data_IF_105575226775
#
_entry.id   IF_105575226775
#
_cell.length_a   1.000
_cell.length_b   1.000
_cell.length_c   1.000
_cell.angle_alpha   90.00
_cell.angle_beta   90.00
_cell.angle_gamma   90.00
#
_symmetry.space_group_name_H-M   'P 1'
#
loop_
_entity.id
_entity.type
_entity.pdbx_description
1 polymer ?
#
# COMPACT_ATOMS: atom_id res chain seq x y z
N UNK A 1 -7.28 -68.35 24.64
CA UNK A 1 -7.97 -68.43 23.07
C UNK A 1 -7.50 -67.18 22.34
N UNK A 2 -6.39 -67.73 21.41
CA UNK A 2 -7.22 -67.87 20.03
C UNK A 2 -7.84 -66.57 19.52
N UNK A 3 -7.37 -66.25 17.64
CA UNK A 3 -6.30 -66.85 17.44
C UNK A 3 -6.19 -65.53 16.03
N UNK A 4 -4.90 -65.33 14.91
CA UNK A 4 -4.87 -64.34 14.26
C UNK A 4 -6.04 -64.50 12.92
N UNK A 5 -5.63 -63.60 12.20
CA UNK A 5 -5.83 -64.11 10.31
C UNK A 5 -6.04 -62.70 10.35
N UNK A 6 -4.78 -62.88 8.67
CA UNK A 6 -4.64 -61.35 7.87
C UNK A 6 -5.40 -61.72 6.71
N UNK A 7 -5.67 -60.73 5.67
CA UNK A 7 -5.75 -60.73 4.46
C UNK A 7 -6.19 -59.79 3.26
N UNK A 8 -5.44 -59.66 2.64
CA UNK A 8 -5.43 -58.59 1.38
C UNK A 8 -5.85 -59.83 -0.25
N UNK A 9 -5.97 -60.19 -1.07
CA UNK A 9 -5.99 -58.70 -2.33
C UNK A 9 -7.01 -58.37 -2.99
N UNK A 10 -6.45 -58.00 -4.60
CA UNK A 10 -7.21 -58.37 -5.35
C UNK A 10 -8.26 -57.22 -6.30
N UNK A 11 -8.05 -56.43 -7.09
CA UNK A 11 -8.73 -55.85 -8.36
C UNK A 11 -7.78 -55.93 -9.31
N UNK A 12 -8.01 -56.07 -10.79
CA UNK A 12 -7.42 -56.56 -11.96
C UNK A 12 -6.93 -55.15 -13.10
N UNK A 13 -6.56 -54.79 -13.50
CA UNK A 13 -6.57 -54.08 -15.04
C UNK A 13 -6.46 -55.39 -16.08
N UNK A 14 -6.86 -54.68 -17.13
CA UNK A 14 -6.78 -54.50 -18.61
C UNK A 14 -7.13 -53.35 -18.77
N UNK A 15 -6.47 -52.83 -20.48
CA UNK A 15 -4.95 -53.03 -20.69
C UNK A 15 -5.23 -51.78 -21.83
N UNK A 16 -4.17 -51.16 -22.42
CA UNK A 16 -3.57 -50.99 -23.47
C UNK A 16 -4.51 -50.03 -24.74
N UNK A 17 -3.95 -49.17 -25.70
CA UNK A 17 -2.58 -49.02 -26.48
C UNK A 17 -3.54 -48.04 -27.63
N UNK A 18 -2.74 -47.09 -28.12
CA UNK A 18 -1.03 -46.47 -28.36
C UNK A 18 -0.67 -45.38 -28.97
N UNK A 19 0.71 -44.76 -29.48
CA UNK A 19 1.59 -44.22 -29.71
C UNK A 19 0.63 -43.41 -30.96
N UNK A 20 1.10 -42.30 -31.63
CA UNK A 20 1.25 -41.78 -32.79
C UNK A 20 2.54 -40.29 -33.06
N UNK A 21 3.44 -39.99 -33.43
CA UNK A 21 4.03 -39.02 -33.81
C UNK A 21 3.81 -38.59 -35.10
N UNK A 22 4.23 -37.45 -36.04
CA UNK A 22 5.31 -37.34 -36.40
C UNK A 22 5.68 -36.28 -36.70
N UNK A 23 7.01 -35.76 -37.04
CA UNK A 23 7.76 -35.03 -37.39
C UNK A 23 8.32 -34.78 -38.55
N UNK A 24 7.94 -33.64 -39.32
CA UNK A 24 8.37 -32.95 -40.31
C UNK A 24 7.87 -31.56 -41.20
N UNK A 25 8.30 -30.93 -41.96
CA UNK A 25 9.77 -30.72 -42.46
C UNK A 25 9.92 -29.10 -42.86
N UNK A 26 11.15 -28.70 -42.99
CA UNK A 26 11.64 -27.40 -43.21
C UNK A 26 11.37 -27.11 -45.31
N UNK A 27 11.06 -26.11 -45.54
CA UNK A 27 11.58 -25.68 -46.87
C UNK A 27 11.93 -23.82 -47.03
N UNK A 28 12.89 -23.60 -47.33
CA UNK A 28 13.15 -22.61 -47.62
C UNK A 28 12.58 -22.00 -49.15
N UNK A 29 12.52 -20.53 -49.02
CA UNK A 29 12.14 -19.60 -50.63
C UNK A 29 11.86 -18.45 -50.75
N UNK A 30 12.94 -17.57 -50.60
CA UNK A 30 12.72 -16.44 -51.24
C UNK A 30 12.45 -15.89 -52.49
N UNK A 31 11.78 -15.03 -52.64
CA UNK A 31 12.07 -14.09 -54.27
C UNK A 31 11.16 -12.61 -53.87
N UNK A 32 12.12 -12.22 -54.55
CA UNK A 32 11.62 -10.40 -54.39
C UNK A 32 10.81 -10.37 -55.88
N UNK A 33 9.85 -9.52 -56.14
CA UNK A 33 9.00 -8.76 -57.33
C UNK A 33 9.11 -7.20 -56.95
N UNK A 34 9.80 -6.70 -56.88
CA UNK A 34 9.16 -5.06 -57.54
C UNK A 34 8.64 -5.32 -58.64
N UNK A 35 7.44 -4.34 -59.26
CA UNK A 35 6.68 -4.09 -60.18
C UNK A 35 5.98 -2.47 -60.00
N UNK A 36 6.96 -1.25 -61.03
CA UNK A 36 6.17 -0.25 -60.57
C UNK A 36 5.18 -0.07 -61.15
N UNK A 37 4.03 1.09 -61.49
CA UNK A 37 3.09 0.84 -62.36
C UNK A 37 1.92 2.03 -62.29
N UNK A 38 2.22 3.43 -62.32
CA UNK A 38 1.69 5.08 -62.30
C UNK A 38 0.94 4.76 -63.95
N UNK A 39 -0.33 5.51 -63.62
CA UNK A 39 -0.75 6.47 -64.44
C UNK A 39 -2.03 6.81 -64.05
N UNK A 40 -2.74 7.72 -63.88
CA UNK A 40 -3.35 9.14 -63.92
C UNK A 40 -4.75 8.99 -64.31
N UNK A 41 -5.88 9.53 -63.64
CA UNK A 41 -6.82 10.43 -64.39
C UNK A 41 -8.47 9.91 -64.37
N UNK A 42 -9.12 9.85 -64.77
CA UNK A 42 -10.03 11.61 -64.48
C UNK A 42 -11.21 11.65 -63.70
N UNK A 43 -11.73 12.62 -63.15
CA UNK A 43 -13.11 13.16 -63.36
C UNK A 43 -14.52 12.88 -62.17
N UNK A 44 -14.43 13.83 -61.71
CA UNK A 44 -16.08 14.68 -61.34
C UNK A 44 -16.96 13.97 -60.07
N UNK A 45 -16.85 14.58 -58.89
CA UNK A 45 -18.57 14.95 -58.12
C UNK A 45 -19.61 13.58 -57.84
N UNK A 46 -19.49 14.41 -56.41
CA UNK A 46 -20.56 14.68 -55.53
C UNK A 46 -20.86 14.64 -54.26
N UNK A 47 -20.85 16.19 -53.82
CA UNK A 47 -20.94 16.21 -52.46
C UNK A 47 -22.01 15.27 -51.59
N UNK A 48 -20.89 15.48 -50.28
CA UNK A 48 -21.80 15.68 -48.84
C UNK A 48 -20.67 15.87 -48.08
N UNK A 49 -20.98 16.77 -47.41
CA UNK A 49 -20.23 17.35 -46.22
C UNK A 49 -20.17 16.39 -44.98
N UNK A 50 -19.50 16.03 -44.00
CA UNK A 50 -19.73 15.70 -42.60
C UNK A 50 -18.30 16.43 -42.60
N UNK A 51 -18.53 17.89 -41.47
CA UNK A 51 -17.27 18.02 -40.97
C UNK A 51 -16.56 17.51 -39.96
N UNK A 52 -15.51 16.85 -40.19
CA UNK A 52 -14.80 16.22 -38.75
C UNK A 52 -14.17 16.82 -38.92
N UNK A 53 -14.08 17.53 -37.29
CA UNK A 53 -13.31 18.39 -36.05
C UNK A 53 -12.40 17.66 -35.54
N UNK A 54 -11.57 16.85 -36.69
CA UNK A 54 -9.84 16.36 -36.29
C UNK A 54 -8.74 17.48 -36.25
N UNK A 55 -8.99 17.71 -34.63
CA UNK A 55 -7.29 18.74 -34.35
C UNK A 55 -7.22 18.16 -33.19
N UNK A 56 -6.51 16.87 -33.02
CA UNK A 56 -5.63 16.49 -32.45
C UNK A 56 -4.84 15.52 -32.76
N UNK A 57 -3.56 15.96 -32.58
CA UNK A 57 -2.47 14.75 -32.82
C UNK A 57 -2.45 13.37 -32.39
N UNK A 58 -2.47 12.05 -32.82
CA UNK A 58 -2.41 10.97 -32.44
C UNK A 58 -1.70 10.98 -31.11
N UNK A 59 -1.86 10.44 -30.19
CA UNK A 59 -1.09 10.40 -28.69
C UNK A 59 0.47 9.55 -29.17
N UNK A 60 1.17 10.67 -28.74
CA UNK A 60 2.50 10.37 -29.23
C UNK A 60 3.50 10.28 -28.22
N UNK A 61 4.67 9.17 -28.26
CA UNK A 61 5.23 8.90 -26.99
C UNK A 61 5.97 10.29 -26.39
N UNK A 62 6.31 11.77 -26.90
CA UNK A 62 6.90 13.01 -27.34
C UNK A 62 6.38 13.86 -26.71
N UNK A 63 5.02 14.23 -26.81
CA UNK A 63 4.02 14.95 -25.96
C UNK A 63 4.58 15.17 -24.31
N UNK A 64 4.73 16.60 -23.74
CA UNK A 64 5.04 16.56 -22.20
C UNK A 64 3.47 16.60 -21.64
N UNK A 65 3.34 15.90 -20.49
CA UNK A 65 2.21 15.80 -19.80
C UNK A 65 1.32 17.07 -19.64
N UNK A 66 2.29 18.21 -19.11
CA UNK A 66 1.81 19.79 -19.39
C UNK A 66 0.40 20.05 -19.84
N UNK A 67 0.30 19.07 -21.35
CA UNK A 67 -0.91 19.58 -21.95
C UNK A 67 -2.25 18.68 -21.38
N UNK A 68 -2.43 19.29 -20.21
CA UNK A 68 -4.10 19.07 -19.60
C UNK A 68 -5.20 19.15 -20.40
N UNK A 69 -6.15 17.67 -20.67
CA UNK A 69 -6.86 18.31 -21.60
C UNK A 69 -8.09 17.99 -20.25
N UNK A 70 -9.59 18.44 -21.03
CA UNK A 70 -10.53 18.70 -19.70
C UNK A 70 -11.06 17.45 -19.51
N UNK A 71 -10.78 16.41 -20.45
CA UNK A 71 -10.76 15.06 -20.58
C UNK A 71 -10.45 14.13 -19.62
N UNK A 72 -8.69 14.50 -19.33
CA UNK A 72 -8.09 13.81 -18.26
C UNK A 72 -6.93 15.02 -17.93
N UNK A 73 -6.53 14.76 -16.57
CA UNK A 73 -5.69 15.51 -16.15
C UNK A 73 -4.62 14.81 -14.89
N UNK A 74 -3.55 14.22 -15.60
CA UNK A 74 -2.87 13.55 -14.39
C UNK A 74 -1.68 14.17 -13.57
N UNK A 75 -2.44 13.76 -12.13
CA UNK A 75 -2.45 15.22 -11.03
C UNK A 75 -0.78 14.39 -10.20
N UNK A 76 -0.35 13.12 -10.47
CA UNK A 76 0.39 12.14 -9.42
C UNK A 76 0.64 10.73 -10.09
N UNK A 77 1.81 10.44 -10.30
CA UNK A 77 2.33 8.63 -10.10
C UNK A 77 2.93 8.59 -9.28
N UNK A 78 2.96 7.27 -8.42
CA UNK A 78 3.67 7.01 -7.54
C UNK A 78 3.58 5.28 -7.25
N UNK A 79 4.84 4.97 -6.49
CA UNK A 79 4.67 4.02 -5.78
C UNK A 79 4.09 4.12 -4.39
N UNK A 80 2.85 3.79 -4.35
CA UNK A 80 1.99 4.48 -3.07
C UNK A 80 2.46 3.36 -1.92
N UNK A 81 2.65 1.72 -2.20
CA UNK A 81 2.78 0.90 -1.06
C UNK A 81 3.89 0.21 -1.82
N UNK A 82 5.01 -0.13 -0.37
CA UNK A 82 5.88 -1.11 -1.16
C UNK A 82 6.53 -2.02 0.31
N UNK A 83 6.64 -3.14 -0.32
CA UNK A 83 6.95 -4.69 1.00
C UNK A 83 8.04 -4.97 0.46
N UNK A 84 9.06 -4.84 1.53
CA UNK A 84 10.54 -5.33 1.17
C UNK A 84 10.95 -6.54 2.35
N UNK A 85 11.45 -7.49 2.10
CA UNK A 85 11.68 -8.60 2.67
C UNK A 85 13.53 -8.44 2.88
N UNK A 86 13.96 -9.13 3.56
CA UNK A 86 15.62 -9.16 4.28
C UNK A 86 15.62 -10.38 4.61
N UNK A 87 16.84 -11.30 4.19
CA UNK A 87 17.85 -12.32 4.66
C UNK A 87 18.62 -12.05 5.72
N UNK A 88 18.72 -12.44 6.63
CA UNK A 88 19.51 -12.20 7.91
C UNK A 88 19.38 -12.96 9.22
N UNK A 89 19.63 -12.97 10.30
CA UNK A 89 19.50 -13.08 11.45
C UNK A 89 19.43 -12.27 12.65
N UNK A 90 18.37 -11.60 13.00
CA UNK A 90 18.66 -10.99 14.08
C UNK A 90 19.57 -11.11 15.27
N UNK A 91 20.20 -10.14 16.18
CA UNK A 91 20.90 -10.58 17.49
C UNK A 91 20.29 -11.07 18.13
N UNK A 92 21.15 -11.79 19.34
CA UNK A 92 20.14 -12.42 20.67
C UNK A 92 19.70 -11.25 21.71
N UNK A 93 20.20 -9.80 21.58
CA UNK A 93 20.00 -9.07 22.72
C UNK A 93 18.51 -8.60 22.22
N UNK A 94 18.61 -8.15 20.24
CA UNK A 94 17.97 -7.65 19.95
C UNK A 94 15.93 -8.87 20.09
N UNK A 95 16.67 -9.88 20.10
CA UNK A 95 15.40 -10.81 20.15
C UNK A 95 14.83 -10.86 21.89
N UNK A 96 15.92 -10.99 22.44
CA UNK A 96 15.24 -10.90 24.14
C UNK A 96 14.51 -9.66 24.38
N UNK A 97 15.11 -8.49 23.57
CA UNK A 97 14.24 -7.24 23.94
C UNK A 97 12.78 -7.07 23.29
N UNK A 98 13.01 -7.68 22.05
CA UNK A 98 11.54 -8.15 21.14
C UNK A 98 10.84 -8.54 22.40
N UNK A 99 11.16 -9.89 23.06
CA UNK A 99 10.52 -10.64 23.41
C UNK A 99 9.83 -9.89 24.95
N UNK A 100 10.60 -9.34 25.80
CA UNK A 100 10.10 -8.54 26.86
C UNK A 100 8.85 -7.32 26.46
N UNK A 101 9.76 -6.90 25.43
CA UNK A 101 8.21 -5.36 24.93
C UNK A 101 7.61 -5.89 24.68
N UNK A 102 7.10 -7.49 23.68
CA UNK A 102 6.08 -8.45 23.24
C UNK A 102 5.27 -8.48 24.45
N UNK A 103 6.01 -8.94 25.85
CA UNK A 103 5.02 -9.24 27.31
C UNK A 103 4.57 -8.28 27.70
N UNK A 104 4.82 -6.59 27.77
CA UNK A 104 4.23 -5.88 28.00
C UNK A 104 3.50 -5.38 27.51
N UNK A 105 3.43 -5.73 25.98
CA UNK A 105 2.23 -5.34 24.94
C UNK A 105 1.19 -6.23 25.05
N UNK A 106 0.80 -7.28 26.16
CA UNK A 106 0.18 -8.85 25.81
C UNK A 106 -0.04 -8.81 27.48
N UNK A 107 0.35 -7.28 28.28
CA UNK A 107 0.16 -7.41 30.24
C UNK A 107 -1.22 -6.61 30.00
N UNK A 108 -2.15 -7.13 31.05
CA UNK A 108 -3.61 -6.95 31.42
C UNK A 108 -3.32 -5.12 31.47
N UNK A 109 -2.73 -4.78 32.65
CA UNK A 109 -2.31 -3.52 32.72
C UNK A 109 -1.78 -1.96 31.93
N UNK A 110 -2.38 -1.68 32.13
CA UNK A 110 -2.27 0.00 31.24
C UNK A 110 -0.67 0.76 30.93
N UNK A 111 -0.53 0.65 32.33
CA UNK A 111 0.69 1.60 32.40
C UNK A 111 2.12 0.09 31.66
N UNK A 112 2.06 -1.04 32.00
CA UNK A 112 2.84 -2.22 31.41
C UNK A 112 2.64 -1.76 29.85
N UNK A 113 1.52 -1.75 29.30
CA UNK A 113 1.22 -1.91 27.85
C UNK A 113 1.49 -0.71 27.33
N UNK A 114 1.93 0.49 27.77
CA UNK A 114 2.08 1.71 27.60
C UNK A 114 4.00 1.52 27.09
N UNK A 115 4.59 1.12 28.27
CA UNK A 115 6.01 0.53 27.71
C UNK A 115 6.60 0.30 26.60
N UNK A 116 5.65 -0.64 25.70
CA UNK A 116 5.98 -1.64 24.72
C UNK A 116 6.33 -0.83 24.10
N UNK A 117 7.38 0.09 23.56
CA UNK A 117 7.94 0.75 22.52
C UNK A 117 9.29 0.62 22.08
N UNK A 118 10.05 0.34 21.25
CA UNK A 118 11.21 0.20 20.36
C UNK A 118 11.45 1.44 20.20
N UNK A 119 12.45 2.24 20.70
CA UNK A 119 13.69 3.38 20.06
C UNK A 119 14.68 3.04 19.61
N UNK A 120 14.86 3.26 18.20
CA UNK A 120 15.74 3.27 17.49
C UNK A 120 16.18 3.96 16.26
N UNK A 121 17.38 4.49 15.82
CA UNK A 121 17.62 5.97 14.97
C UNK A 121 16.55 6.94 14.70
N UNK A 122 15.75 7.21 15.60
CA UNK A 122 14.84 8.74 15.90
C UNK A 122 13.54 8.37 15.40
N UNK A 123 13.40 7.16 15.50
CA UNK A 123 11.92 6.13 15.25
C UNK A 123 11.46 5.41 16.84
N UNK A 124 10.30 6.05 17.05
CA UNK A 124 9.50 5.15 18.29
C UNK A 124 8.80 4.12 18.24
N UNK A 125 8.68 3.44 17.60
CA UNK A 125 8.01 2.11 17.06
C UNK A 125 7.42 1.59 18.43
N UNK A 126 5.95 1.45 17.75
CA UNK A 126 5.06 0.99 18.72
C UNK A 126 5.43 -1.28 18.80
N UNK A 127 5.55 -1.74 19.72
CA UNK A 127 5.77 -2.84 20.11
C UNK A 127 4.24 -3.68 20.19
N UNK A 128 3.73 -4.82 19.13
CA UNK A 128 2.21 -4.87 19.03
C UNK A 128 2.44 -6.40 20.01
N UNK A 129 1.13 -7.18 20.42
CA UNK A 129 0.94 -7.73 21.80
C UNK A 129 0.82 -9.17 20.38
N UNK A 130 0.70 -9.37 19.36
CA UNK A 130 0.45 -9.57 18.27
C UNK A 130 1.57 -9.85 16.97
N UNK A 131 1.89 -10.83 16.80
CA UNK A 131 2.69 -11.37 15.57
C UNK A 131 1.83 -11.30 14.08
N UNK A 132 2.33 -11.60 13.23
CA UNK A 132 1.80 -11.65 12.06
C UNK A 132 2.44 -12.51 10.97
N UNK A 133 1.39 -13.62 10.39
CA UNK A 133 1.58 -14.74 9.84
C UNK A 133 2.81 -15.21 10.55
N UNK A 134 3.87 -15.93 10.08
CA UNK A 134 5.10 -16.57 10.29
C UNK A 134 5.65 -15.40 11.38
N UNK A 135 6.29 -13.63 11.32
CA UNK A 135 6.43 -13.07 12.04
C UNK A 135 6.33 -13.12 14.00
N UNK A 136 7.12 -13.78 14.48
CA UNK A 136 6.06 -13.29 15.94
C UNK A 136 6.28 -11.99 16.45
N UNK A 137 6.78 -11.28 16.43
CA UNK A 137 7.35 -9.81 16.21
C UNK A 137 7.02 -8.95 15.44
N UNK A 138 6.26 -8.11 16.12
CA UNK A 138 5.46 -6.84 14.67
C UNK A 138 5.46 -5.11 15.83
N UNK A 139 6.39 -4.47 15.34
CA UNK A 139 6.67 -2.78 15.77
C UNK A 139 5.88 -2.07 14.49
N UNK A 140 5.88 -1.09 15.03
CA UNK A 140 4.87 -0.23 13.52
C UNK A 140 5.28 1.17 14.40
N UNK A 141 5.32 2.02 13.04
CA UNK A 141 5.58 3.58 13.29
C UNK A 141 4.46 4.31 11.72
N UNK A 142 4.81 5.59 11.90
CA UNK A 142 4.12 6.34 10.75
C UNK A 142 4.86 5.55 9.11
N UNK A 143 5.79 5.46 9.54
CA UNK A 143 7.02 5.25 8.07
C UNK A 143 6.86 4.15 8.34
N UNK A 144 6.76 2.77 8.95
CA UNK A 144 7.09 1.51 8.76
C UNK A 144 6.25 0.51 9.30
N UNK A 145 6.10 -0.57 8.98
CA UNK A 145 5.59 -1.83 9.93
C UNK A 145 6.57 -3.15 9.51
N UNK A 146 7.59 -3.02 10.55
CA UNK A 146 8.61 -4.54 10.45
C UNK A 146 7.78 -5.72 11.36
N UNK A 147 8.26 -6.47 9.94
CA UNK A 147 7.28 -7.72 10.60
C UNK A 147 9.04 -8.56 11.38
N UNK A 148 9.45 -8.91 12.17
CA UNK A 148 10.74 -9.70 12.23
C UNK A 148 10.93 -11.13 13.09
N UNK A 149 11.41 -12.19 12.14
CA UNK A 149 11.57 -13.57 12.90
C UNK A 149 11.91 -13.56 13.63
N UNK A 150 12.38 -15.16 14.13
CA UNK A 150 12.99 -15.70 15.42
C UNK A 150 14.16 -16.17 15.01
N UNK A 151 14.11 -17.45 14.21
CA UNK A 151 15.42 -17.40 13.55
C UNK A 151 14.39 -18.48 12.57
N UNK A 152 15.24 -18.72 11.24
CA UNK A 152 15.04 -19.32 10.31
C UNK A 152 15.42 -19.26 8.31
N UNK A 153 16.38 -20.13 8.25
CA UNK A 153 16.68 -20.49 7.56
C UNK A 153 16.13 -20.24 5.98
N UNK A 154 14.62 -20.22 6.32
CA UNK A 154 13.64 -20.02 4.98
C UNK A 154 12.58 -19.02 5.23
N UNK A 155 13.30 -18.51 6.36
CA UNK A 155 12.67 -17.23 6.57
C UNK A 155 13.35 -15.82 6.73
N UNK A 156 12.61 -14.64 5.90
CA UNK A 156 13.58 -13.34 6.12
C UNK A 156 13.75 -12.79 7.46
N UNK A 157 14.72 -12.48 8.31
CA UNK A 157 14.61 -11.64 8.95
C UNK A 157 13.93 -10.89 9.49
N UNK A 158 13.53 -9.64 8.42
CA UNK A 158 12.75 -8.72 8.24
C UNK A 158 11.53 -8.72 7.02
N UNK A 159 10.39 -8.33 6.96
CA UNK A 159 9.56 -8.33 6.36
C UNK A 159 9.12 -6.91 6.32
N UNK A 160 8.97 -6.13 5.89
CA UNK A 160 8.89 -4.82 6.20
C UNK A 160 7.55 -3.91 5.19
N UNK A 161 6.54 -3.12 5.37
CA UNK A 161 5.41 -2.53 5.09
C UNK A 161 6.12 -1.16 4.77
N UNK A 162 6.73 -0.36 4.11
CA UNK A 162 6.52 0.92 4.22
C UNK A 162 5.31 1.77 4.08
N UNK A 163 4.90 2.80 4.55
CA UNK A 163 3.61 3.55 4.83
C UNK A 163 3.43 4.57 3.27
N UNK A 164 2.19 4.57 2.58
CA UNK A 164 2.08 5.49 1.52
C UNK A 164 1.94 6.78 1.71
N UNK A 165 2.10 7.35 3.08
CA UNK A 165 1.96 8.60 3.94
C UNK A 165 3.63 9.25 3.77
N UNK A 166 4.63 7.69 3.93
CA UNK A 166 5.93 8.23 4.07
C UNK A 166 6.93 8.19 2.42
N UNK A 167 6.24 7.30 1.84
CA UNK A 167 6.33 7.40 0.48
C UNK A 167 5.95 8.68 -0.56
N UNK A 168 4.90 9.23 -0.06
CA UNK A 168 4.38 10.22 -0.55
C UNK A 168 5.56 11.45 0.06
N UNK A 169 6.67 11.52 0.77
CA UNK A 169 7.55 12.19 1.29
C UNK A 169 9.28 12.07 0.97
N UNK A 170 9.11 11.23 0.32
CA UNK A 170 10.57 10.75 0.05
C UNK A 170 10.38 9.49 -1.02
N UNK A 171 11.69 9.78 -1.94
CA UNK A 171 12.08 8.67 -2.57
C UNK A 171 11.96 7.13 -1.90
N UNK A 172 11.46 6.07 -3.00
CA UNK A 172 11.76 4.65 -2.64
C UNK A 172 12.88 4.46 -2.16
N UNK A 173 14.00 4.72 -2.77
CA UNK A 173 15.61 3.94 -2.41
C UNK A 173 15.96 4.75 -0.92
N UNK A 174 15.64 6.51 -1.10
CA UNK A 174 15.73 6.91 0.48
C UNK A 174 15.38 6.25 1.59
N UNK A 175 13.92 5.64 1.03
CA UNK A 175 13.21 5.15 2.13
C UNK A 175 13.94 3.47 2.78
N UNK A 176 14.28 3.34 1.73
CA UNK A 176 15.18 1.63 2.15
C UNK A 176 16.61 2.39 2.36
N UNK A 177 17.46 2.77 2.56
CA UNK A 177 18.50 3.29 3.41
C UNK A 177 18.35 4.03 4.47
N UNK A 178 17.19 4.12 4.98
CA UNK A 178 16.64 4.95 6.28
C UNK A 178 16.00 3.23 6.98
N UNK A 179 15.22 2.72 6.30
CA UNK A 179 15.14 1.32 6.52
C UNK A 179 16.66 0.39 6.82
N UNK A 180 17.29 0.09 5.90
CA UNK A 180 18.65 -0.11 5.89
C UNK A 180 19.49 -0.03 7.11
N UNK A 181 19.40 1.26 8.13
CA UNK A 181 20.23 1.66 9.11
C UNK A 181 19.22 1.40 10.59
N UNK A 182 17.86 0.90 10.24
CA UNK A 182 17.46 0.55 11.45
C UNK A 182 17.94 -0.70 11.24
N UNK A 183 17.40 -1.99 10.21
CA UNK A 183 17.31 -2.84 10.30
C UNK A 183 19.16 -3.67 10.75
N UNK A 184 20.06 -2.77 10.09
CA UNK A 184 21.39 -3.16 10.50
C UNK A 184 22.00 -2.61 12.07
N UNK A 185 21.07 -1.84 12.83
CA UNK A 185 20.95 -2.14 14.67
C UNK A 185 20.08 -3.33 15.07
N UNK A 186 18.93 -3.57 14.22
CA UNK A 186 18.41 -5.19 14.80
C UNK A 186 19.58 -6.77 14.44
N UNK A 187 19.89 -6.62 13.45
CA UNK A 187 20.21 -7.75 13.21
C UNK A 187 21.88 -7.75 11.72
N UNK A 188 21.92 -8.58 11.59
CA UNK A 188 23.43 -8.99 10.30
C UNK A 188 22.30 -9.24 8.91
N UNK A 189 22.73 -8.37 8.13
CA UNK A 189 21.80 -8.49 6.52
C UNK A 189 22.15 -9.01 5.76
N UNK A 190 22.25 -10.02 5.14
CA UNK A 190 22.78 -11.39 4.18
C UNK A 190 22.39 -11.27 2.80
N UNK A 191 21.42 -9.58 2.58
CA UNK A 191 21.31 -9.76 0.92
C UNK A 191 20.79 -7.84 1.05
N UNK A 192 20.23 -7.44 -0.55
CA UNK A 192 19.80 -6.77 -0.82
C UNK A 192 18.65 -6.77 -0.53
N UNK A 193 17.48 -6.15 -0.36
CA UNK A 193 15.98 -5.69 -0.34
C UNK A 193 15.25 -6.10 -1.22
N UNK A 194 14.74 -7.29 -1.37
CA UNK A 194 14.01 -8.03 -2.03
C UNK A 194 12.43 -7.73 -1.92
N UNK A 195 12.02 -7.21 -3.19
CA UNK A 195 10.62 -7.08 -3.26
C UNK A 195 9.51 -7.33 -3.27
N UNK A 196 8.30 -7.61 -2.23
CA UNK A 196 7.44 -8.57 -2.07
C UNK A 196 6.39 -8.51 -2.15
N UNK A 197 6.18 -6.89 -2.77
CA UNK A 197 4.95 -6.51 -3.09
C UNK A 197 4.95 -4.66 -3.46
N UNK A 198 4.64 -4.06 -4.56
CA UNK A 198 4.52 -2.76 -5.40
C UNK A 198 3.36 -2.75 -5.73
N UNK A 199 2.84 -1.67 -5.10
CA UNK A 199 1.39 -1.25 -5.31
C UNK A 199 2.11 0.87 -6.35
N UNK A 200 1.48 0.54 -7.72
CA UNK A 200 1.94 2.02 -8.55
C UNK A 200 0.62 2.06 -8.44
N UNK A 201 0.55 3.75 -8.94
CA UNK A 201 -0.63 4.40 -8.91
C UNK A 201 -0.35 5.37 -9.58
N UNK A 202 -1.86 5.89 -10.08
CA UNK A 202 -1.74 7.23 -10.88
C UNK A 202 -3.33 7.67 -10.08
N UNK A 203 -3.01 9.24 -9.99
CA UNK A 203 -3.99 10.44 -9.20
C UNK A 203 -4.09 11.01 -11.01
N UNK A 204 -5.93 11.38 -11.06
CA UNK A 204 -5.74 12.12 -12.44
C UNK A 204 -7.71 12.77 -11.97
N UNK A 205 -7.85 13.57 -12.46
CA UNK A 205 -9.01 14.23 -12.91
C UNK A 205 -9.57 13.80 -14.32
N UNK A 206 -10.75 13.16 -14.33
CA UNK A 206 -11.62 12.93 -15.33
C UNK A 206 -13.45 13.11 -14.89
N UNK A 207 -13.80 13.20 -15.82
CA UNK A 207 -15.37 13.55 -15.84
C UNK A 207 -16.11 12.88 -16.59
N UNK A 208 -15.32 11.50 -16.91
CA UNK A 208 -15.97 10.11 -17.70
C UNK A 208 -16.49 9.61 -16.79
N UNK A 209 -18.36 8.61 -17.10
CA UNK A 209 -18.88 8.44 -16.26
C UNK A 209 -18.46 6.78 -15.91
N UNK A 210 -17.55 6.75 -15.20
CA UNK A 210 -16.73 5.15 -14.77
C UNK A 210 -17.85 4.12 -14.12
N UNK A 211 -19.16 4.56 -14.37
CA UNK A 211 -19.99 3.46 -13.53
C UNK A 211 -20.93 2.78 -14.68
N UNK A 212 -20.84 3.54 -15.70
CA UNK A 212 -21.74 3.06 -17.33
C UNK A 212 -20.72 1.99 -18.01
N UNK A 213 -19.59 1.51 -16.81
CA UNK A 213 -19.01 0.39 -17.87
C UNK A 213 -19.61 -0.98 -17.63
N UNK A 214 -19.87 -2.29 -18.26
CA UNK A 214 -19.90 -3.18 -18.15
C UNK A 214 -18.82 -4.18 -17.99
N UNK A 215 -19.25 -4.73 -17.03
CA UNK A 215 -18.44 -5.94 -16.97
C UNK A 215 -17.42 -6.59 -18.23
N UNK A 216 -17.89 -6.33 -18.95
CA UNK A 216 -17.60 -6.88 -20.51
C UNK A 216 -16.57 -6.15 -21.21
N UNK A 217 -16.36 -4.81 -20.80
CA UNK A 217 -15.29 -4.15 -21.25
C UNK A 217 -14.05 -3.85 -20.74
N UNK A 218 -13.99 -4.83 -19.65
CA UNK A 218 -12.89 -5.19 -18.79
C UNK A 218 -12.03 -6.24 -19.31
N UNK A 219 -11.23 -6.33 -20.47
CA UNK A 219 -10.01 -7.28 -20.87
C UNK A 219 -9.13 -7.86 -19.96
N UNK A 220 -9.04 -8.65 -18.81
CA UNK A 220 -8.34 -9.07 -18.24
C UNK A 220 -7.61 -10.51 -17.41
N UNK A 221 -6.61 -10.63 -17.13
CA UNK A 221 -6.07 -12.17 -16.73
C UNK A 221 -6.96 -12.43 -15.22
N UNK A 222 -7.39 -11.56 -14.51
CA UNK A 222 -8.04 -11.17 -13.27
C UNK A 222 -9.01 -12.33 -13.16
N UNK A 223 -9.86 -12.85 -11.99
CA UNK A 223 -10.71 -13.64 -11.97
C UNK A 223 -11.82 -13.50 -11.55
N UNK A 224 -11.78 -12.02 -11.02
CA UNK A 224 -13.00 -11.26 -10.21
C UNK A 224 -13.17 -9.78 -10.91
N UNK A 225 -14.30 -9.18 -11.15
CA UNK A 225 -14.15 -7.86 -11.53
C UNK A 225 -15.75 -6.99 -10.76
N UNK A 226 -15.43 -6.41 -9.56
CA UNK A 226 -16.39 -6.09 -8.58
C UNK A 226 -16.42 -4.46 -8.82
N UNK A 227 -18.05 -3.78 -8.56
CA UNK A 227 -18.06 -2.37 -8.89
C UNK A 227 -18.56 -2.15 -7.13
N UNK A 228 -17.98 -0.88 -6.92
CA UNK A 228 -18.34 -0.42 -5.42
C UNK A 228 -19.04 1.09 -5.33
N UNK A 229 -20.07 1.13 -4.36
CA UNK A 229 -20.97 2.26 -3.92
C UNK A 229 -21.22 2.27 -2.73
N UNK A 230 -21.11 3.66 -1.80
CA UNK A 230 -21.39 3.62 -0.92
C UNK A 230 -22.46 5.06 -1.03
N UNK A 231 -23.41 4.85 -0.37
CA UNK A 231 -24.93 5.66 -0.45
C UNK A 231 -25.32 5.89 -1.79
N UNK A 232 -25.67 4.65 -2.26
CA UNK A 232 -26.44 4.58 -4.03
C UNK A 232 -25.10 5.34 -4.97
N UNK A 233 -24.23 5.94 -4.56
CA UNK A 233 -23.25 6.46 -5.52
C UNK A 233 -22.37 5.78 -5.66
N UNK A 234 -21.46 5.41 -6.86
CA UNK A 234 -20.55 4.53 -7.35
C UNK A 234 -19.53 5.18 -6.60
N UNK A 235 -18.00 4.69 -6.09
CA UNK A 235 -17.26 4.80 -6.04
C UNK A 235 -15.78 4.17 -6.81
N UNK A 236 -16.09 3.23 -7.29
CA UNK A 236 -14.80 2.28 -8.32
C UNK A 236 -15.10 1.22 -8.48
N UNK A 237 -14.06 1.09 -9.23
CA UNK A 237 -13.81 -0.58 -9.96
C UNK A 237 -12.85 -1.58 -9.03
N UNK A 238 -13.00 -2.66 -8.71
CA UNK A 238 -11.38 -3.48 -8.35
C UNK A 238 -11.59 -4.92 -8.98
N UNK A 239 -10.34 -4.92 -9.90
CA UNK A 239 -10.05 -6.33 -10.51
C UNK A 239 -9.19 -7.19 -9.86
N UNK A 240 -9.25 -8.40 -10.33
CA UNK A 240 -8.38 -8.86 -9.77
C UNK A 240 -8.07 -9.40 -8.17
N UNK A 241 -8.75 -8.49 -7.20
CA UNK A 241 -8.46 -8.60 -5.50
C UNK A 241 -8.32 -10.42 -5.30
N UNK A 242 -7.45 -10.17 -4.50
CA UNK A 242 -5.99 -11.20 -3.98
C UNK A 242 -5.76 -12.18 -4.75
N UNK A 243 -5.50 -12.24 -6.05
CA UNK A 243 -4.62 -12.61 -7.02
C UNK A 243 -2.88 -12.21 -7.04
N UNK A 244 -2.06 -12.61 -7.67
CA UNK A 244 -0.71 -11.68 -7.88
C UNK A 244 -0.91 -10.60 -8.46
N UNK A 245 -1.92 -10.19 -9.09
CA UNK A 245 -1.74 -9.11 -9.88
C UNK A 245 -3.56 -8.07 -9.16
N UNK A 246 -3.76 -7.33 -9.07
CA UNK A 246 -4.71 -6.46 -8.52
C UNK A 246 -4.96 -5.18 -8.88
N UNK A 247 -6.07 -5.05 -9.69
CA UNK A 247 -6.33 -3.46 -9.64
C UNK A 247 -7.57 -2.79 -8.95
N UNK A 248 -7.26 -1.56 -8.49
CA UNK A 248 -8.04 -0.38 -7.84
C UNK A 248 -8.12 0.79 -8.98
N UNK A 249 -9.59 1.26 -9.33
CA UNK A 249 -9.46 2.46 -9.71
C UNK A 249 -10.63 3.05 -8.92
N UNK A 250 -10.68 4.05 -8.25
CA UNK A 250 -11.61 4.33 -6.85
C UNK A 250 -11.56 6.40 -6.92
N UNK A 251 -12.85 6.84 -6.30
CA UNK A 251 -12.41 7.76 -5.76
C UNK A 251 -11.61 8.31 -4.99
N UNK A 252 -10.58 9.21 -5.25
CA UNK A 252 -9.54 9.15 -4.31
C UNK A 252 -10.08 9.88 -3.47
N UNK A 253 -10.68 11.40 -3.52
CA UNK A 253 -11.55 12.20 -3.00
C UNK A 253 -12.08 12.19 -1.54
N UNK A 254 -13.24 11.22 -2.45
CA UNK A 254 -13.76 10.53 -1.80
C UNK A 254 -13.38 9.91 -0.31
N UNK A 255 -12.20 8.98 -0.67
CA UNK A 255 -11.41 8.36 0.49
C UNK A 255 -10.57 9.21 1.14
N UNK A 256 -9.97 9.73 0.93
CA UNK A 256 -9.29 10.72 1.48
C UNK A 256 -10.20 11.87 2.82
N UNK A 257 -11.24 12.43 1.93
CA UNK A 257 -12.23 12.77 3.20
C UNK A 257 -13.01 11.72 4.49
N UNK A 258 -12.50 10.36 3.53
CA UNK A 258 -13.47 9.50 4.95
C UNK A 258 -12.34 8.62 5.56
N UNK A 259 -10.94 8.53 5.44
CA UNK A 259 -9.91 8.59 6.48
C UNK A 259 -8.83 9.38 7.12
N UNK A 260 -9.52 10.71 6.58
CA UNK A 260 -8.95 12.01 7.29
C UNK A 260 -7.30 12.75 6.54
N UNK A 261 -6.87 11.99 5.12
CA UNK A 261 -5.73 11.62 4.84
C UNK A 261 -5.30 12.84 4.07
N UNK A 262 -5.65 13.99 4.54
CA UNK A 262 -5.46 15.42 3.47
C UNK A 262 -4.13 15.83 3.18
N UNK A 263 -3.23 14.96 3.23
CA UNK A 263 -1.52 15.10 2.83
C UNK A 263 -1.35 14.99 1.09
N UNK A 264 -2.53 14.39 0.55
CA UNK A 264 -2.11 14.55 -1.25
C UNK A 264 -2.87 15.69 -1.44
N UNK A 265 -3.55 16.48 -1.04
CA UNK A 265 -4.42 17.65 -1.20
C UNK A 265 -3.43 18.57 -1.76
N UNK A 266 -2.20 19.46 -0.86
CA UNK A 266 -1.27 20.54 -1.22
C UNK A 266 -0.50 20.03 -2.98
N UNK A 267 -0.34 18.32 -2.90
CA UNK A 267 0.01 17.66 -3.74
C UNK A 267 -0.57 18.15 -5.30
N UNK A 268 -1.55 17.34 -5.26
CA UNK A 268 -2.65 17.91 -6.54
C UNK A 268 -3.11 19.23 -7.01
N UNK A 269 -2.90 20.77 -5.93
CA UNK A 269 -3.13 21.73 -6.38
C UNK A 269 -1.46 22.09 -6.74
N UNK A 270 -0.59 21.57 -6.16
CA UNK A 270 0.72 22.06 -7.23
C UNK A 270 0.72 21.52 -8.41
N UNK A 271 -0.06 20.18 -8.56
CA UNK A 271 -0.48 19.80 -9.95
C UNK A 271 -1.44 20.32 -10.99
N UNK A 272 -2.17 21.26 -10.49
CA UNK A 272 -3.47 22.25 -11.46
C UNK A 272 -4.53 21.55 -10.88
N UNK A 273 -4.61 20.77 -9.58
CA UNK A 273 -6.07 20.41 -9.30
C UNK A 273 -7.10 21.62 -8.72
N UNK A 274 -8.60 21.54 -9.62
CA UNK A 274 -9.01 22.68 -8.73
C UNK A 274 -10.13 22.05 -7.65
N UNK A 275 -10.74 22.92 -6.67
CA UNK A 275 -11.79 22.73 -6.08
C UNK A 275 -12.83 22.24 -6.71
N UNK A 276 -13.74 21.31 -6.33
CA UNK A 276 -14.94 20.81 -6.93
C UNK A 276 -14.61 19.82 -8.26
N UNK A 277 -13.45 19.64 -8.55
CA UNK A 277 -12.59 18.47 -9.49
C UNK A 277 -12.64 16.88 -8.75
N UNK A 278 -13.30 15.88 -9.76
CA UNK A 278 -13.26 14.54 -8.69
C UNK A 278 -11.83 14.21 -9.19
N UNK A 279 -11.23 13.56 -8.04
CA UNK A 279 -10.00 13.08 -8.37
C UNK A 279 -10.25 11.46 -8.51
N UNK A 280 -9.66 10.84 -9.15
CA UNK A 280 -9.54 9.09 -9.13
C UNK A 280 -8.16 8.87 -9.65
N UNK A 281 -8.04 7.41 -8.50
CA UNK A 281 -6.92 6.89 -8.38
C UNK A 281 -7.03 5.69 -9.01
N UNK A 282 -6.07 5.72 -10.18
CA UNK A 282 -5.69 3.84 -10.72
C UNK A 282 -4.71 3.59 -10.10
N UNK A 283 -4.74 2.45 -9.06
CA UNK A 283 -3.64 1.68 -8.03
C UNK A 283 -3.67 0.07 -9.04
N UNK A 284 -2.11 -0.36 -9.27
CA UNK A 284 -1.89 -1.73 -9.52
C UNK A 284 -0.78 -2.18 -8.51
N UNK A 285 -2.03 -3.30 -7.41
CA UNK A 285 -1.09 -3.84 -6.85
C UNK A 285 -0.04 -5.11 -7.37
N UNK A 286 1.29 -5.18 -7.42
CA UNK A 286 1.89 -6.58 -7.97
C UNK A 286 2.41 -7.23 -6.65
N UNK A 287 2.43 -8.53 -6.86
CA UNK A 287 3.35 -9.58 -5.71
C UNK A 287 4.12 -10.31 -6.35
N UNK A 288 5.15 -10.71 -5.25
CA UNK A 288 6.75 -10.95 -5.96
C UNK A 288 6.33 -11.91 -6.78
N UNK A 289 5.74 -13.03 -7.15
CA UNK A 289 5.39 -14.01 -7.62
C UNK A 289 5.71 -13.42 -9.01
N UNK A 290 4.94 -12.32 -9.73
CA UNK A 290 4.72 -12.14 -10.67
C UNK A 290 6.35 -11.19 -10.89
N UNK A 291 6.79 -10.49 -10.21
CA UNK A 291 7.93 -9.67 -10.26
C UNK A 291 9.07 -10.66 -10.79
N UNK A 292 8.94 -11.66 -9.96
CA UNK A 292 10.16 -12.73 -9.85
C UNK A 292 9.68 -13.78 -11.26
N UNK A 293 8.50 -13.66 -12.15
CA UNK A 293 8.23 -14.08 -13.09
C UNK A 293 9.12 -13.21 -14.41
N UNK A 294 8.97 -11.84 -13.89
CA UNK A 294 9.75 -10.95 -14.90
C UNK A 294 11.58 -10.84 -14.01
N UNK A 295 12.04 -11.99 -13.32
CA UNK A 295 13.37 -11.73 -13.18
C UNK A 295 13.75 -10.68 -12.18
N UNK A 296 12.58 -9.63 -11.44
CA UNK A 296 12.18 -8.33 -11.28
C UNK A 296 12.66 -8.78 -9.73
N UNK A 297 14.00 -8.70 -8.89
CA UNK A 297 13.92 -9.50 -6.83
C UNK A 297 14.50 -8.26 -6.29
N UNK A 298 15.55 -7.49 -6.48
CA UNK A 298 16.31 -6.70 -5.97
C UNK A 298 15.00 -5.34 -6.13
N UNK A 299 15.30 -4.52 -5.03
CA UNK A 299 14.53 -2.81 -5.49
C UNK A 299 15.20 -1.89 -6.33
N UNK A 300 16.38 -2.19 -6.71
CA UNK A 300 17.02 -1.38 -7.46
C UNK A 300 16.63 -2.09 -9.33
N UNK A 301 16.27 -3.08 -9.54
CA UNK A 301 15.74 -3.92 -10.51
C UNK A 301 14.43 -3.27 -10.62
N UNK A 302 13.50 -3.23 -9.52
CA UNK A 302 12.47 -2.66 -9.60
C UNK A 302 12.27 -1.38 -10.15
N UNK A 303 12.86 -0.64 -9.45
CA UNK A 303 12.44 0.66 -9.16
C UNK A 303 12.92 1.05 -11.02
N UNK A 304 14.18 0.52 -11.48
CA UNK A 304 14.60 0.67 -12.75
C UNK A 304 13.89 -0.17 -13.68
N UNK A 305 12.72 -0.45 -13.63
CA UNK A 305 11.78 -1.13 -14.55
C UNK A 305 10.32 -0.82 -14.36
N UNK A 306 10.04 0.50 -13.50
CA UNK A 306 8.30 0.89 -13.24
C UNK A 306 7.89 0.92 -14.13
N UNK A 307 8.26 1.69 -15.27
CA UNK A 307 7.33 1.75 -16.62
C UNK A 307 7.07 0.99 -17.81
N UNK A 308 7.95 -0.27 -17.57
CA UNK A 308 7.83 -1.66 -18.20
C UNK A 308 6.17 -2.64 -17.17
N UNK A 309 6.60 -2.30 -15.79
CA UNK A 309 5.58 -3.21 -15.11
C UNK A 309 4.12 -2.17 -14.83
N UNK A 310 4.23 -1.00 -15.05
CA UNK A 310 2.95 -0.28 -15.23
C UNK A 310 2.60 -0.32 -16.69
N UNK A 311 3.04 -0.47 -17.86
CA UNK A 311 2.63 -1.32 -19.14
C UNK A 311 2.13 -2.66 -19.78
N UNK A 312 2.90 -3.32 -18.40
CA UNK A 312 2.58 -4.26 -18.72
C UNK A 312 0.45 -4.58 -17.83
N UNK A 313 0.93 -4.22 -16.58
CA UNK A 313 -0.18 -4.06 -15.92
C UNK A 313 -1.20 -3.21 -16.45
N UNK A 314 -1.44 -2.45 -17.66
CA UNK A 314 -2.35 -1.85 -17.98
C UNK A 314 -2.73 -1.38 -19.62
N UNK A 315 -1.73 -2.48 -20.22
CA UNK A 315 -2.38 -3.10 -21.44
C UNK A 315 -2.27 -4.63 -21.43
N UNK A 316 -1.60 -5.38 -20.77
CA UNK A 316 -1.32 -6.90 -21.07
C UNK A 316 -2.24 -7.48 -20.25
N UNK A 317 -2.07 -6.92 -18.86
CA UNK A 317 -3.14 -8.09 -17.53
C UNK A 317 -4.53 -7.32 -17.32
N UNK A 318 -4.57 -5.95 -17.46
CA UNK A 318 -5.72 -5.43 -17.51
C UNK A 318 -5.96 -4.36 -18.87
N UNK A 319 -6.40 -4.21 -19.48
CA UNK A 319 -7.21 -3.29 -20.44
C UNK A 319 -8.71 -2.94 -20.64
N UNK A 320 -9.05 -1.83 -20.13
CA UNK A 320 -10.59 -1.39 -20.54
C UNK A 320 -11.05 -1.06 -21.80
N UNK A 321 -11.78 -1.61 -22.69
CA UNK A 321 -11.99 -1.47 -24.16
C UNK A 321 -13.62 -0.41 -24.65
N UNK A 322 -13.93 -0.14 -25.43
CA UNK A 322 -15.33 0.07 -25.67
C UNK A 322 -15.93 -1.09 -26.69
N UNK A 323 -16.71 -1.87 -25.80
CA UNK A 323 -17.53 -3.59 -26.13
C UNK A 323 -17.85 -2.88 -27.67
N UNK A 324 -17.69 -3.53 -28.81
CA UNK A 324 -18.30 -3.93 -29.93
C UNK A 324 -19.59 -4.77 -29.98
N UNK A 325 -21.07 -5.01 -30.12
CA UNK A 325 -21.50 -6.12 -29.86
C UNK A 325 -21.55 -6.80 -31.27
N UNK A 326 -21.19 -6.38 -32.56
CA UNK A 326 -21.09 -7.03 -33.87
C UNK A 326 -19.48 -7.71 -33.85
N UNK A 327 -18.65 -7.50 -32.82
CA UNK A 327 -17.44 -8.14 -33.12
C UNK A 327 -17.17 -8.75 -31.79
N UNK A 328 -17.72 -10.78 -31.83
CA UNK A 328 -17.69 -11.32 -30.55
C UNK A 328 -15.46 -11.24 -30.10
N UNK A 329 -14.83 -11.15 -31.01
CA UNK A 329 -13.40 -10.73 -30.80
C UNK A 329 -12.72 -9.86 -30.11
N UNK A 330 -13.43 -9.98 -28.46
CA UNK A 330 -13.10 -9.06 -27.59
C UNK A 330 -11.55 -8.47 -27.58
N UNK A 331 -10.38 -9.60 -28.08
CA UNK A 331 -9.76 -8.81 -28.12
C UNK A 331 -9.21 -7.54 -29.49
N UNK A 332 -9.82 -7.36 -30.41
CA UNK A 332 -9.96 -6.79 -31.38
C UNK A 332 -10.47 -5.29 -31.39
N UNK A 333 -11.18 -5.75 -29.59
CA UNK A 333 -12.00 -4.33 -29.42
C UNK A 333 -11.36 -2.78 -28.98
N UNK A 334 -11.48 -1.57 -29.43
CA UNK A 334 -10.71 -0.80 -29.83
C UNK A 334 -10.10 -0.55 -27.96
N UNK A 335 -9.75 0.85 -27.69
CA UNK A 335 -9.18 1.00 -26.09
C UNK A 335 -10.39 1.97 -25.54
N UNK A 336 -10.80 2.05 -24.82
CA UNK A 336 -11.87 3.23 -23.93
C UNK A 336 -10.62 4.23 -23.64
N UNK A 337 -10.52 5.28 -24.43
CA UNK A 337 -10.09 6.49 -24.35
C UNK A 337 -9.72 7.06 -22.97
N UNK A 338 -9.72 6.98 -21.82
CA UNK A 338 -9.62 7.55 -20.70
C UNK A 338 -8.15 6.15 -20.29
N UNK A 339 -8.37 5.16 -20.59
CA UNK A 339 -7.67 3.99 -20.29
C UNK A 339 -6.08 4.33 -21.72
N UNK A 340 -6.70 4.69 -22.64
CA UNK A 340 -5.37 5.16 -23.58
C UNK A 340 -4.44 5.94 -22.35
N UNK A 341 -5.21 7.32 -21.83
CA UNK A 341 -4.44 8.28 -20.85
C UNK A 341 -3.91 7.36 -19.90
N UNK A 342 -4.83 6.11 -19.00
CA UNK A 342 -4.32 6.22 -17.87
C UNK A 342 -2.92 4.73 -18.83
N UNK A 343 -2.62 4.34 -19.22
CA UNK A 343 -1.63 3.31 -20.03
C UNK A 343 -0.88 3.43 -20.38
N UNK A 344 -0.99 5.31 -21.14
CA UNK A 344 0.65 6.03 -21.62
C UNK A 344 1.52 6.75 -20.51
N UNK A 345 0.79 6.78 -19.72
CA UNK A 345 1.73 7.73 -18.09
C UNK A 345 2.88 6.69 -18.32
N UNK A 346 3.93 8.12 -18.36
CA UNK A 346 4.93 7.70 -18.17
C UNK A 346 5.80 7.90 -17.09
N UNK A 347 6.43 6.64 -16.57
CA UNK A 347 7.27 6.60 -15.37
C UNK A 347 8.69 6.83 -15.02
N UNK A 348 9.20 7.40 -16.41
CA UNK A 348 10.55 7.57 -16.56
C UNK A 348 10.83 9.28 -16.47
N UNK A 349 9.65 10.01 -16.70
CA UNK A 349 10.01 11.80 -16.34
C UNK A 349 9.57 11.83 -14.69
N UNK A 350 10.65 12.46 -14.20
CA UNK A 350 10.37 12.79 -12.59
C UNK A 350 9.41 14.50 -12.40
N UNK A 351 8.28 13.80 -12.43
CA UNK A 351 6.70 14.45 -12.51
C UNK A 351 6.33 14.40 -10.80
N UNK A 352 6.70 13.66 -9.80
CA UNK A 352 6.64 13.82 -8.72
C UNK A 352 7.21 14.85 -7.54
N UNK A 353 6.03 16.08 -7.47
CA UNK A 353 6.77 16.47 -6.52
C UNK A 353 6.29 16.02 -4.55
N UNK A 354 7.09 15.75 -3.86
CA UNK A 354 7.27 15.51 -2.46
C UNK A 354 6.49 16.02 -1.51
N UNK A 355 5.96 15.45 -0.68
CA UNK A 355 6.12 16.42 0.47
C UNK A 355 6.47 16.44 1.34
N UNK A 356 6.70 18.26 1.48
CA UNK A 356 8.04 18.36 2.27
C UNK A 356 7.97 18.26 4.11
N UNK A 357 7.56 17.79 4.38
CA UNK A 357 7.02 17.43 5.77
C UNK A 357 7.02 15.71 6.08
N UNK A 358 7.12 15.24 6.93
CA UNK A 358 6.84 13.78 7.38
C UNK A 358 7.52 13.79 8.55
N UNK A 359 6.61 12.95 9.70
CA UNK A 359 6.81 12.56 10.73
C UNK A 359 6.24 11.25 10.84
N UNK A 360 7.05 10.54 11.43
CA UNK A 360 6.63 8.87 12.09
C UNK A 360 5.56 8.53 12.78
N UNK A 361 4.62 9.61 13.19
CA UNK A 361 3.50 9.64 14.21
C UNK A 361 2.52 9.22 13.37
N UNK A 362 1.73 8.54 14.23
CA UNK A 362 0.55 7.80 13.58
C UNK A 362 -0.54 8.72 14.39
N UNK A 363 -0.92 9.92 13.90
CA UNK A 363 -2.15 11.33 14.72
C UNK A 363 -2.97 10.49 14.16
N UNK A 364 -4.58 10.85 15.15
CA UNK A 364 -5.65 10.66 14.35
C UNK A 364 -5.57 12.43 13.82
N UNK A 365 -7.28 12.95 13.21
CA UNK A 365 -7.46 14.12 12.95
C UNK A 365 -7.74 14.53 14.51
N UNK A 366 -7.66 15.78 14.32
CA UNK A 366 -8.03 16.73 16.02
C UNK A 366 -10.16 16.60 15.41
N UNK A 367 -10.42 16.69 14.25
CA UNK A 367 -11.85 16.34 14.19
C UNK A 367 -12.58 15.42 14.86
N UNK A 368 -11.73 14.50 14.27
CA UNK A 368 -12.55 12.98 15.13
C UNK A 368 -12.62 13.25 16.68
N UNK A 369 -11.14 13.13 17.23
CA UNK A 369 -10.83 13.64 18.85
C UNK A 369 -12.23 14.62 19.11
N UNK A 370 -12.63 16.21 18.62
CA UNK A 370 -13.10 16.63 19.13
C UNK A 370 -14.62 16.35 18.71
N UNK A 371 -15.03 15.71 17.82
CA UNK A 371 -16.68 15.58 17.65
C UNK A 371 -17.15 13.92 18.49
N UNK A 372 -15.60 13.75 19.17
CA UNK A 372 -16.07 12.77 20.49
C UNK A 372 -16.38 13.33 21.38
N UNK A 373 -15.73 14.02 21.84
CA UNK A 373 -15.79 15.24 23.11
C UNK A 373 -17.21 16.10 23.01
N UNK A 374 -17.51 16.42 22.10
CA UNK A 374 -18.94 17.06 21.95
C UNK A 374 -19.87 16.44 21.89
N UNK A 375 -19.91 15.16 21.37
CA UNK A 375 -20.98 14.18 21.44
C UNK A 375 -21.03 13.81 23.09
N UNK A 376 -19.73 13.58 23.79
CA UNK A 376 -19.50 13.09 25.22
C UNK A 376 -20.39 14.09 26.21
N UNK A 377 -20.08 15.65 25.94
CA UNK A 377 -20.42 16.67 26.80
C UNK A 377 -22.33 16.74 26.26
N UNK A 378 -22.33 17.00 24.66
CA UNK A 378 -23.81 16.97 24.89
C UNK A 378 -25.07 15.98 25.46
N UNK A 379 -24.27 14.63 25.30
CA UNK A 379 -25.01 13.42 26.02
C UNK A 379 -25.33 13.64 27.46
N UNK A 380 -24.25 14.31 28.23
CA UNK A 380 -23.94 14.63 29.51
C UNK A 380 -24.99 15.85 29.99
N UNK A 381 -25.03 16.92 29.31
CA UNK A 381 -25.32 18.20 29.15
C UNK A 381 -27.20 17.83 28.92
N UNK A 382 -27.94 16.97 28.12
CA UNK A 382 -29.08 16.45 27.97
C UNK A 382 -29.58 15.76 29.00
N UNK A 383 -28.46 14.75 29.43
CA UNK A 383 -28.85 13.65 30.58
C UNK A 383 -29.36 14.67 31.60
N UNK A 384 -28.79 15.77 32.16
CA UNK A 384 -28.96 16.50 33.36
C UNK A 384 -29.84 17.82 32.82
N UNK A 385 -30.71 17.62 32.26
CA UNK A 385 -31.69 19.33 31.31
C UNK A 385 -30.87 20.61 31.21
N UNK A 386 -29.29 20.51 31.14
CA UNK A 386 -28.81 21.98 30.93
C UNK A 386 -28.58 21.99 29.34
N UNK A 387 -28.83 23.73 29.58
CA UNK A 387 -28.87 24.26 28.10
C UNK A 387 -28.34 25.27 28.32
N UNK A 388 -27.72 25.92 28.82
CA UNK A 388 -26.64 26.80 29.55
C UNK A 388 -24.96 26.39 28.55
N UNK A 389 -24.32 26.77 28.32
CA UNK A 389 -23.48 26.07 27.12
C UNK A 389 -22.01 26.19 28.30
N UNK A 390 -21.97 27.30 29.23
CA UNK A 390 -20.86 27.29 30.28
C UNK A 390 -20.96 27.09 31.67
N UNK A 391 -22.50 26.64 31.95
CA UNK A 391 -23.11 25.69 33.21
C UNK A 391 -22.83 23.93 32.58
N UNK A 392 -22.60 23.67 31.19
CA UNK A 392 -22.83 22.58 30.78
C UNK A 392 -21.39 21.84 30.86
N UNK A 393 -20.52 22.40 30.26
CA UNK A 393 -18.92 22.83 30.39
C UNK A 393 -18.02 22.61 31.73
N UNK A 394 -18.78 23.65 32.88
CA UNK A 394 -18.52 23.53 34.24
C UNK A 394 -18.51 22.29 34.67
N UNK A 395 -19.84 21.89 34.99
CA UNK A 395 -20.49 20.71 35.65
C UNK A 395 -19.80 19.12 34.46
N UNK A 396 -19.82 19.11 33.37
CA UNK A 396 -18.84 18.41 32.56
C UNK A 396 -17.65 18.08 32.60
N UNK A 397 -16.71 19.04 33.10
CA UNK A 397 -15.28 19.18 33.69
C UNK A 397 -15.28 18.52 35.36
N UNK A 398 -15.93 19.21 36.11
CA UNK A 398 -15.95 18.61 37.44
C UNK A 398 -16.85 17.34 37.49
N UNK A 399 -17.38 15.92 36.60
CA UNK A 399 -18.09 15.35 36.58
C UNK A 399 -16.65 14.28 36.20
N UNK A 400 -15.90 14.92 35.00
CA UNK A 400 -14.71 14.21 34.28
C UNK A 400 -13.87 13.74 35.72
N UNK A 401 -13.30 14.79 36.35
CA UNK A 401 -12.49 14.99 37.26
C UNK A 401 -12.78 14.19 38.77
N UNK A 402 -13.58 14.04 38.96
CA UNK A 402 -14.84 13.01 39.80
C UNK A 402 -14.68 11.46 39.30
N UNK A 403 -14.80 11.25 37.76
CA UNK A 403 -15.01 10.30 37.57
C UNK A 403 -13.28 9.69 37.47
N UNK A 404 -12.74 10.02 36.97
CA UNK A 404 -11.03 9.81 37.29
C UNK A 404 -11.00 9.53 38.67
N UNK A 405 -11.11 10.46 39.54
CA UNK A 405 -10.89 10.45 40.79
C UNK A 405 -11.04 8.56 41.34
N UNK A 406 -12.53 8.49 41.30
CA UNK A 406 -13.02 7.05 41.29
C UNK A 406 -12.70 6.24 40.75
N UNK A 407 -12.48 6.33 39.88
CA UNK A 407 -11.62 5.38 38.90
C UNK A 407 -10.11 4.74 38.90
N UNK A 408 -9.64 6.10 39.27
CA UNK A 408 -8.11 5.98 39.74
C UNK A 408 -8.11 5.56 41.24
N UNK A 409 -8.59 5.53 42.08
CA UNK A 409 -8.80 5.20 43.49
C UNK A 409 -8.95 3.68 43.78
N UNK A 410 -9.63 3.24 42.40
CA UNK A 410 -9.85 1.44 42.24
C UNK A 410 -9.00 0.60 42.13
N UNK A 411 -7.81 1.51 41.37
CA UNK A 411 -6.00 0.92 41.22
C UNK A 411 -5.17 2.14 41.53
N UNK A 412 -5.56 2.53 42.93
CA UNK A 412 -4.54 3.00 43.85
C UNK A 412 -3.76 4.77 42.95
N UNK A 413 -4.38 4.77 42.26
CA UNK A 413 -4.12 6.01 41.53
C UNK A 413 -4.62 7.57 42.14
N UNK A 414 -4.00 8.58 41.56
CA UNK A 414 -4.37 9.75 41.90
C UNK A 414 -5.58 10.43 40.21
N UNK A 415 -6.32 11.34 40.05
CA UNK A 415 -7.15 11.25 39.27
C UNK A 415 -6.05 11.88 38.25
N UNK A 416 -4.96 12.09 38.08
CA UNK A 416 -3.95 12.84 37.49
C UNK A 416 -3.18 11.49 36.55
N UNK A 417 -2.77 10.67 37.47
CA UNK A 417 -2.30 9.68 37.21
C UNK A 417 -3.13 8.67 36.19
N UNK A 418 -4.02 8.47 36.11
CA UNK A 418 -5.30 7.76 35.90
C UNK A 418 -5.05 8.38 34.44
N UNK A 419 -5.04 9.50 33.88
CA UNK A 419 -5.44 9.88 32.70
C UNK A 419 -4.13 10.00 32.11
N UNK A 420 -3.06 10.24 33.16
CA UNK A 420 -1.72 10.08 32.68
C UNK A 420 -1.43 9.13 31.68
N UNK A 421 -1.42 7.64 32.46
CA UNK A 421 -1.39 6.37 31.82
C UNK A 421 -2.00 5.87 30.37
N UNK A 422 -3.21 6.32 30.61
CA UNK A 422 -4.19 6.50 29.45
C UNK A 422 -3.46 7.43 28.04
N UNK A 423 -3.02 8.72 28.74
CA UNK A 423 -1.89 9.52 27.68
C UNK A 423 -0.55 8.98 27.11
N UNK A 424 -0.12 8.17 28.09
CA UNK A 424 1.11 7.03 27.93
C UNK A 424 0.53 6.15 27.01
N UNK A 425 -0.31 4.95 27.23
CA UNK A 425 -1.16 4.03 26.59
C UNK A 425 -1.40 4.63 24.78
N UNK A 426 -2.09 6.01 24.28
CA UNK A 426 -1.69 6.58 23.30
C UNK A 426 -1.08 7.37 22.37
N UNK A 427 0.08 7.68 23.32
CA UNK A 427 1.28 8.18 22.93
C UNK A 427 2.42 7.00 22.41
N UNK A 428 2.33 6.05 23.12
CA UNK A 428 2.81 4.68 22.72
C UNK A 428 1.81 4.29 20.81
N UNK A 429 0.81 4.49 20.93
CA UNK A 429 -0.06 3.93 19.88
C UNK A 429 0.22 5.09 18.41
N UNK A 430 0.09 6.41 18.88
CA UNK A 430 0.42 7.57 18.12
C UNK A 430 1.86 7.83 17.73
N UNK A 431 3.14 6.74 18.80
CA UNK A 431 4.45 7.46 18.41
C UNK A 431 5.22 8.59 18.87
N UNK A 432 4.62 9.51 19.54
CA UNK A 432 4.80 10.62 20.13
C UNK A 432 5.69 11.06 21.13
N UNK A 433 5.40 10.10 22.16
CA UNK A 433 6.26 9.85 23.52
C UNK A 433 6.85 8.51 23.51
N UNK A 434 8.27 8.93 24.13
CA UNK A 434 8.65 7.12 24.68
C UNK A 434 8.34 7.07 25.98
N UNK A 435 7.33 6.65 26.03
CA UNK A 435 7.26 5.99 27.71
C UNK A 435 7.96 5.87 28.59
N UNK A 436 9.48 5.52 28.30
CA UNK A 436 10.47 5.02 29.28
C UNK A 436 10.94 5.54 30.12
N UNK A 437 11.69 5.00 31.40
CA UNK A 437 11.50 5.78 32.24
C UNK A 437 13.30 5.74 32.11
N UNK A 438 13.79 7.31 32.47
CA UNK A 438 14.98 7.55 32.24
C UNK A 438 16.04 6.91 32.47
N UNK A 439 15.98 6.06 34.10
CA UNK A 439 16.91 5.52 34.96
C UNK A 439 17.14 3.83 33.73
N UNK A 440 16.22 3.46 33.29
CA UNK A 440 16.23 2.34 32.00
C UNK A 440 17.05 2.53 30.69
N UNK A 441 16.85 3.78 30.30
CA UNK A 441 17.46 4.61 29.26
C UNK A 441 18.86 4.50 29.32
N UNK A 442 19.49 5.33 30.47
CA UNK A 442 20.85 5.45 31.41
C UNK A 442 21.31 4.46 31.49
N UNK A 443 20.63 3.02 31.72
CA UNK A 443 21.30 1.60 31.87
C UNK A 443 21.96 0.88 30.46
N UNK A 444 20.74 1.37 29.46
CA UNK A 444 21.02 0.97 27.96
C UNK A 444 22.29 1.53 27.47
N UNK A 445 22.10 2.68 27.61
CA UNK A 445 23.79 3.60 27.16
C UNK A 445 24.75 2.99 27.94
N UNK A 446 24.54 3.03 29.19
CA UNK A 446 25.61 2.12 30.23
C UNK A 446 26.22 1.19 29.86
N UNK A 447 25.34 -0.26 29.61
CA UNK A 447 25.76 -1.37 28.79
C UNK A 447 26.03 -1.24 27.26
N UNK A 448 25.54 -0.21 26.59
CA UNK A 448 26.11 -0.12 25.25
C UNK A 448 28.10 0.03 25.42
N UNK A 449 27.74 1.34 25.89
CA UNK A 449 29.23 1.71 26.22
C UNK A 449 30.17 1.37 26.80
N UNK A 450 29.67 0.34 27.87
CA UNK A 450 30.75 -1.03 28.62
C UNK A 450 30.52 -2.21 27.45
N UNK A 451 30.22 -2.47 26.36
CA UNK A 451 30.57 -3.45 24.94
C UNK A 451 31.29 -2.60 24.15
N UNK A 452 30.89 -1.82 24.12
CA UNK A 452 31.95 -0.71 22.36
C UNK A 452 32.95 -1.15 23.39
N UNK A 453 33.51 -0.47 24.85
CA UNK A 453 34.98 -0.43 25.44
C UNK A 453 35.59 -2.04 25.18
N UNK A 454 34.60 -3.16 25.73
CA UNK A 454 35.34 -4.63 25.50
C UNK A 454 36.66 -4.82 24.43
N UNK A 455 35.11 -4.46 23.15
CA UNK A 455 35.50 -4.62 21.75
C UNK A 455 36.96 -3.73 21.15
N UNK A 456 37.13 -2.57 21.51
CA UNK A 456 38.13 -1.61 21.63
C UNK A 456 39.31 -2.48 22.42
N UNK A 457 39.08 -2.77 23.91
CA UNK A 457 39.99 -3.66 24.57
C UNK A 457 40.28 -4.79 24.18
N UNK A 458 39.50 -5.76 23.67
CA UNK A 458 39.93 -7.13 23.27
C UNK A 458 41.02 -7.39 21.54
N UNK A 459 40.34 -6.21 21.10
CA UNK A 459 41.67 -5.99 19.69
C UNK A 459 40.72 -7.23 18.48
N UNK A 460 39.27 -6.55 18.27
CA UNK A 460 38.73 -7.54 17.48
C UNK A 460 38.61 -6.08 15.87
#
# INVERSE_FOLDING_TARGET
MKEEANVLPDALTPQQNNTAEPAHRITSGSEVVRCDGEVESDLTDALHQSVSFSQGTPPSNTVPYNCNNEYFKLLRFCVDSLYLSYQGELFPEVKERLTKLKQLAQHSEIDQQAQAQYAIAGHIFEVKDKGSSIFPYVMEDGAFRISLSRTSKKTPMAYVKLSSRYLCSIKPIEAEMHLRQILNELGTLESSAHVSRIDLCADFVSHENMESWDREAWITRGKKIDAHAVNEKFTGWSIGLGGKISCRLYNKLLEIHTSGRTDLVPLWKEAGWQEDEPVWRVEFQLMRDVLVEHGLISLDTVLANLNGLWSYASTEWLRLTLPNPDDQTRSRWPIHPLWGYISSVDWETDLNTLSRSFKATRLPEDKRILTLGASSMACFMAKHGITDFDEGLDRYILALHQHFSTCGEFIGLSAEDFILERVRLRAKEYNTILNVNEAEQKRLTIDKAAKDYRKESDGE
#
